data_IF_280941264814
#
_entry.id   IF_280941264814
#
_cell.length_a   1.000
_cell.length_b   1.000
_cell.length_c   1.000
_cell.angle_alpha   90.00
_cell.angle_beta   90.00
_cell.angle_gamma   90.00
#
_symmetry.space_group_name_H-M   'P 1'
#
loop_
_entity.id
_entity.type
_entity.pdbx_description
1 polymer ?
#
# COMPACT_ATOMS: atom_id res chain seq x y z
N UNK A 1 -10.94 34.00 2.68
CA UNK A 1 -12.27 33.41 3.34
C UNK A 1 -13.21 32.93 3.08
N UNK A 2 -13.19 32.30 1.84
CA UNK A 2 -14.38 31.72 1.47
C UNK A 2 -13.97 30.38 0.99
N UNK A 3 -12.77 29.73 0.13
CA UNK A 3 -12.18 28.82 0.14
C UNK A 3 -12.12 27.56 1.17
N UNK A 4 -11.81 28.36 2.94
CA UNK A 4 -12.06 27.78 3.68
C UNK A 4 -13.13 27.00 4.14
N UNK A 5 -14.16 27.73 3.77
CA UNK A 5 -15.51 27.30 4.18
C UNK A 5 -15.89 26.20 3.33
N UNK A 6 -15.95 26.57 2.07
CA UNK A 6 -15.96 24.96 1.02
C UNK A 6 -15.08 23.81 1.37
N UNK A 7 -13.95 24.02 1.85
CA UNK A 7 -13.16 22.77 2.31
C UNK A 7 -13.61 22.02 3.38
N UNK A 8 -14.16 22.99 4.64
CA UNK A 8 -15.07 22.56 5.86
C UNK A 8 -15.81 21.84 5.34
N UNK A 9 -16.98 21.77 4.66
CA UNK A 9 -18.06 21.10 4.22
C UNK A 9 -17.60 19.54 3.30
N UNK A 10 -16.61 19.74 2.59
CA UNK A 10 -16.06 18.61 1.50
C UNK A 10 -15.26 17.52 2.54
N UNK A 11 -14.49 18.24 3.66
CA UNK A 11 -14.27 17.26 4.62
C UNK A 11 -14.85 16.01 5.57
N UNK A 12 -15.98 15.70 6.06
CA UNK A 12 -16.80 14.98 6.48
C UNK A 12 -17.09 14.18 5.24
N UNK A 13 -17.11 14.36 3.70
CA UNK A 13 -17.88 13.66 2.81
C UNK A 13 -16.21 12.62 2.46
N UNK A 14 -15.03 13.97 2.11
CA UNK A 14 -13.88 13.35 1.89
C UNK A 14 -13.44 12.22 3.07
N UNK A 15 -13.51 12.35 4.58
CA UNK A 15 -13.28 11.44 5.36
C UNK A 15 -13.80 10.17 5.17
N UNK A 16 -14.98 10.24 4.50
CA UNK A 16 -15.94 9.05 4.63
C UNK A 16 -15.42 8.48 3.37
N UNK A 17 -15.88 8.93 2.29
CA UNK A 17 -14.93 7.97 1.25
C UNK A 17 -13.37 7.48 1.44
N UNK A 18 -12.62 8.08 1.96
CA UNK A 18 -11.23 8.19 2.69
C UNK A 18 -11.48 5.98 3.49
N UNK A 19 -12.41 6.25 4.36
CA UNK A 19 -12.76 5.23 5.50
C UNK A 19 -13.31 4.61 4.19
N UNK A 20 -14.59 4.53 3.35
CA UNK A 20 -14.77 3.48 2.58
C UNK A 20 -13.64 2.73 1.18
N UNK A 21 -12.71 3.35 1.11
CA UNK A 21 -11.30 2.86 0.59
C UNK A 21 -10.86 2.12 1.36
N UNK A 22 -10.69 2.43 2.73
CA UNK A 22 -9.66 1.56 3.37
C UNK A 22 -10.52 0.26 3.96
N UNK A 23 -11.76 0.47 3.86
CA UNK A 23 -12.28 -1.03 4.34
C UNK A 23 -12.52 -1.84 3.49
N UNK A 24 -12.47 -1.53 1.48
CA UNK A 24 -12.58 -2.08 0.37
C UNK A 24 -10.89 -3.03 0.90
N UNK A 25 -10.01 -1.57 0.72
CA UNK A 25 -8.75 -2.59 1.25
C UNK A 25 -8.39 -3.79 2.07
N UNK A 26 -9.12 -3.39 3.11
CA UNK A 26 -9.20 -4.72 3.73
C UNK A 26 -10.13 -5.69 3.86
N UNK A 27 -11.09 -5.16 3.30
CA UNK A 27 -12.25 -6.72 3.01
C UNK A 27 -11.02 -7.62 1.18
N UNK A 28 -10.44 -6.92 0.94
CA UNK A 28 -9.62 -7.35 -0.71
C UNK A 28 -8.50 -7.82 -0.03
N UNK A 29 -7.76 -7.80 0.97
CA UNK A 29 -6.27 -8.42 1.39
C UNK A 29 -6.26 -9.63 0.93
N UNK A 30 -7.64 -10.70 1.40
CA UNK A 30 -7.94 -12.35 0.98
C UNK A 30 -7.54 -12.57 -0.37
N UNK A 31 -7.26 -11.58 -1.00
CA UNK A 31 -7.40 -11.80 -2.80
C UNK A 31 -5.93 -11.13 -3.29
N UNK A 32 -4.60 -12.20 -3.01
CA UNK A 32 -3.58 -11.74 -3.37
C UNK A 32 -3.58 -12.18 -4.67
N UNK A 33 -4.30 -12.61 -5.34
CA UNK A 33 -3.43 -12.59 -6.54
C UNK A 33 -5.18 -12.14 -7.73
N UNK A 34 -4.36 -11.30 -8.24
CA UNK A 34 -5.33 -10.81 -9.74
C UNK A 34 -4.80 -10.41 -10.58
N UNK A 35 -5.40 -11.29 -11.64
CA UNK A 35 -4.53 -11.53 -12.77
C UNK A 35 -4.25 -9.99 -13.57
N UNK A 36 -5.60 -9.55 -13.36
CA UNK A 36 -5.52 -7.52 -13.96
C UNK A 36 -4.55 -6.81 -13.57
N UNK A 37 -4.51 -6.95 -12.48
CA UNK A 37 -2.86 -6.04 -11.70
C UNK A 37 -1.62 -6.56 -12.13
N UNK A 38 -1.52 -7.14 -12.54
CA UNK A 38 0.00 -8.40 -12.75
C UNK A 38 0.01 -7.67 -14.29
N UNK A 39 -1.17 -7.48 -15.15
CA UNK A 39 -0.72 -7.21 -16.26
C UNK A 39 -0.45 -5.87 -16.56
N UNK A 40 -1.38 -4.88 -15.91
CA UNK A 40 -1.11 -3.56 -15.73
C UNK A 40 0.60 -3.07 -15.22
N UNK A 41 0.72 -3.76 -13.85
CA UNK A 41 2.40 -3.46 -13.53
C UNK A 41 3.36 -4.14 -13.89
N UNK A 42 2.96 -4.97 -14.85
CA UNK A 42 4.05 -5.38 -15.89
C UNK A 42 4.96 -6.34 -14.54
N UNK A 43 4.23 -6.89 -13.38
CA UNK A 43 5.20 -7.36 -12.37
C UNK A 43 4.47 -8.84 -12.51
N UNK A 44 5.77 -9.64 -12.25
CA UNK A 44 5.35 -11.52 -12.11
C UNK A 44 5.48 -11.90 -10.69
N UNK A 45 5.69 -11.26 -9.88
CA UNK A 45 6.34 -11.67 -8.19
C UNK A 45 5.00 -11.52 -7.43
N UNK A 46 4.11 -10.61 -7.45
CA UNK A 46 3.32 -10.08 -6.97
C UNK A 46 2.28 -9.28 -7.05
N UNK A 47 0.86 -9.43 -7.44
CA UNK A 47 -0.22 -8.29 -7.71
C UNK A 47 -1.33 -8.45 -6.77
N UNK A 48 -1.11 -7.52 -5.86
CA UNK A 48 -2.33 -8.14 -4.71
C UNK A 48 -3.02 -7.30 -5.27
N UNK A 49 -4.82 -7.49 -5.12
CA UNK A 49 -5.95 -6.63 -5.55
C UNK A 49 -6.10 -5.52 -4.06
N UNK A 50 -5.92 -5.56 -3.32
CA UNK A 50 -5.30 -4.27 -2.60
C UNK A 50 -4.47 -3.57 -2.72
N UNK A 51 -3.79 -3.88 -4.03
CA UNK A 51 -2.34 -2.61 -4.46
C UNK A 51 -3.32 -1.34 -4.96
N UNK A 52 -4.84 -1.65 -5.90
CA UNK A 52 -5.13 -0.53 -6.61
C UNK A 52 -5.68 0.28 -5.45
N UNK A 53 -6.51 -0.11 -4.36
CA UNK A 53 -6.92 0.70 -3.19
C UNK A 53 -5.93 1.45 -2.62
N UNK A 54 -4.63 0.18 -2.25
CA UNK A 54 -3.26 1.52 -1.94
C UNK A 54 -3.28 2.49 -2.33
N UNK A 55 -3.32 2.30 -3.56
CA UNK A 55 -2.67 3.36 -4.85
C UNK A 55 -3.28 4.48 -4.39
N UNK A 56 -4.75 4.15 -4.65
CA UNK A 56 -5.82 5.54 -4.54
C UNK A 56 -5.75 5.86 -3.30
N UNK A 57 -5.99 5.61 -2.07
CA UNK A 57 -5.51 6.07 -0.49
C UNK A 57 -4.36 6.72 -0.81
N UNK A 58 -3.35 6.54 -1.67
CA UNK A 58 -2.01 6.83 -1.41
C UNK A 58 -2.06 8.53 -2.26
N UNK A 59 -2.96 8.41 -3.34
CA UNK A 59 -2.73 9.83 -3.92
C UNK A 59 -3.89 10.46 -3.16
N UNK A 60 -4.90 10.28 -2.93
CA UNK A 60 -6.02 10.59 -2.27
C UNK A 60 -5.59 11.46 -0.52
N UNK A 61 -5.56 9.91 -0.33
CA UNK A 61 -5.35 10.83 1.70
C UNK A 61 -4.11 11.15 1.95
N UNK A 62 -2.90 10.60 1.40
CA UNK A 62 -1.33 10.60 1.81
C UNK A 62 -1.20 12.71 1.44
N UNK A 63 -1.35 13.24 0.33
CA UNK A 63 -1.20 14.21 0.42
C UNK A 63 -1.70 15.26 1.66
N UNK A 64 -2.99 15.20 1.26
CA UNK A 64 -4.03 15.56 2.33
C UNK A 64 -3.44 15.10 4.17
N UNK A 65 -2.73 14.22 4.23
CA UNK A 65 -2.06 13.96 5.85
C UNK A 65 -0.86 14.52 5.86
N UNK A 66 -0.56 14.29 4.90
CA UNK A 66 1.35 15.41 4.99
C UNK A 66 1.00 16.81 5.34
N UNK A 67 0.37 17.98 4.51
CA UNK A 67 -0.22 19.09 4.31
C UNK A 67 -0.44 19.36 5.78
N UNK A 68 -1.54 17.96 6.32
CA UNK A 68 -1.94 18.27 8.07
C UNK A 68 -0.99 18.38 8.70
N UNK A 69 0.10 18.05 8.59
CA UNK A 69 1.27 17.89 9.61
C UNK A 69 1.06 16.04 10.17
N UNK A 70 0.37 15.07 10.03
CA UNK A 70 -0.23 14.09 10.47
C UNK A 70 1.22 13.33 11.34
N UNK A 71 1.05 12.82 12.49
CA UNK A 71 2.10 11.92 12.74
C UNK A 71 1.87 10.62 12.76
N UNK A 72 3.48 10.40 11.99
CA UNK A 72 3.40 9.07 11.95
C UNK A 72 3.90 8.24 12.73
N UNK A 73 3.62 7.19 13.36
CA UNK A 73 4.38 5.93 14.17
C UNK A 73 5.85 5.67 14.46
N UNK A 74 6.48 6.01 15.26
CA UNK A 74 8.29 6.04 15.64
C UNK A 74 8.54 4.37 14.88
N UNK A 75 7.62 3.71 14.51
CA UNK A 75 8.08 2.49 13.66
C UNK A 75 7.94 2.37 11.84
N UNK A 76 7.58 3.96 11.88
CA UNK A 76 7.60 4.24 10.13
C UNK A 76 9.64 4.51 10.38
N UNK A 77 10.22 4.43 10.90
CA UNK A 77 11.38 5.27 10.92
C UNK A 77 12.59 3.81 10.97
N UNK A 78 12.26 2.89 11.07
CA UNK A 78 13.22 1.62 11.05
C UNK A 78 12.98 1.14 10.09
N UNK A 79 11.21 1.39 9.35
CA UNK A 79 11.10 1.09 7.78
C UNK A 79 11.17 1.62 6.92
N UNK A 80 11.76 2.56 7.19
CA UNK A 80 12.50 3.57 6.19
C UNK A 80 14.08 3.42 5.68
N UNK A 81 14.41 2.74 7.05
CA UNK A 81 16.18 2.27 6.80
C UNK A 81 16.06 1.05 6.11
N UNK A 82 15.25 0.22 6.08
CA UNK A 82 14.82 -0.95 5.53
C UNK A 82 14.87 -0.85 3.92
N UNK A 83 13.63 0.28 3.94
CA UNK A 83 13.14 0.78 2.32
C UNK A 83 15.03 1.20 1.25
N UNK A 84 15.75 2.34 2.49
CA UNK A 84 16.63 2.60 1.87
C UNK A 84 17.76 1.39 1.83
N UNK A 85 18.10 0.71 2.29
CA UNK A 85 18.51 -0.34 2.50
C UNK A 85 18.82 -1.41 0.91
N UNK A 86 16.95 -1.51 0.84
CA UNK A 86 16.65 -2.57 0.03
C UNK A 86 16.73 -1.88 -1.69
N UNK A 87 17.06 -0.59 -1.59
CA UNK A 87 17.02 0.41 -2.74
C UNK A 87 18.68 0.15 -3.14
N UNK A 88 19.68 0.37 -2.37
CA UNK A 88 20.95 0.36 -2.58
C UNK A 88 21.44 -0.83 -2.27
N UNK A 89 20.11 -2.52 -1.72
CA UNK A 89 21.07 -3.48 -2.46
C UNK A 89 20.35 -4.31 -4.05
N UNK A 90 19.21 -2.91 -4.25
CA UNK A 90 19.01 -3.27 -5.91
C UNK A 90 19.74 -3.03 -6.61
N UNK A 91 20.19 -1.52 -6.43
CA UNK A 91 21.50 -0.36 -7.08
C UNK A 91 22.83 -1.48 -7.01
N UNK A 92 23.50 -2.10 -5.79
CA UNK A 92 24.05 -3.08 -5.91
C UNK A 92 24.31 -4.08 -6.56
N UNK A 93 23.29 -4.71 -7.22
CA UNK A 93 23.16 -6.06 -8.12
C UNK A 93 23.56 -5.65 -9.65
N UNK A 94 23.98 -4.05 -9.63
CA UNK A 94 24.23 -3.76 -10.99
C UNK A 94 25.66 -3.73 -11.29
N UNK A 95 26.23 -4.21 -10.29
CA UNK A 95 27.74 -4.64 -9.94
C UNK A 95 28.08 -5.78 -10.08
N UNK A 96 27.04 -6.80 -10.12
CA UNK A 96 27.66 -8.01 -10.09
C UNK A 96 27.32 -8.19 -11.51
N UNK A 97 28.40 -9.47 -11.82
CA UNK A 97 28.01 -9.96 -13.30
C UNK A 97 26.62 -11.12 -12.99
N UNK A 98 25.83 -10.87 -13.85
CA UNK A 98 24.33 -11.92 -14.07
C UNK A 98 24.95 -12.33 -15.53
N UNK A 99 24.71 -13.61 -15.41
CA UNK A 99 25.03 -14.11 -16.34
C UNK A 99 23.70 -14.36 -17.91
N UNK A 100 23.65 -13.89 -18.74
CA UNK A 100 22.28 -13.54 -19.35
C UNK A 100 21.68 -15.07 -19.83
N UNK A 101 20.50 -14.79 -19.10
CA UNK A 101 19.18 -16.05 -19.41
C UNK A 101 18.64 -15.45 -19.89
N UNK A 102 17.83 -16.40 -20.65
CA UNK A 102 16.77 -16.28 -22.16
C UNK A 102 15.49 -15.19 -21.11
N UNK A 103 15.40 -14.39 -21.52
CA UNK A 103 14.02 -13.40 -21.31
C UNK A 103 14.15 -12.96 -19.98
N UNK A 104 15.46 -12.90 -18.98
CA UNK A 104 15.42 -11.98 -18.12
C UNK A 104 16.50 -10.73 -18.58
N UNK A 105 15.63 -9.61 -18.12
CA UNK A 105 16.28 -8.24 -18.02
C UNK A 105 16.60 -7.62 -17.00
N UNK A 106 17.42 -7.60 -16.59
CA UNK A 106 18.55 -6.93 -15.02
C UNK A 106 17.52 -5.47 -14.93
N UNK A 107 17.05 -4.76 -15.68
CA UNK A 107 16.50 -3.21 -15.70
C UNK A 107 15.07 -4.06 -15.25
N UNK A 108 14.43 -4.93 -15.85
CA UNK A 108 13.05 -5.08 -15.71
C UNK A 108 13.00 -5.87 -14.26
N UNK A 109 13.98 -6.29 -13.71
CA UNK A 109 14.02 -7.22 -12.72
C UNK A 109 14.06 -6.03 -11.03
N UNK A 110 15.03 -5.01 -11.94
CA UNK A 110 15.09 -4.11 -10.51
C UNK A 110 13.82 -2.98 -10.81
N UNK A 111 13.33 -2.58 -11.67
CA UNK A 111 12.11 -2.01 -11.53
C UNK A 111 11.17 -2.74 -11.13
N UNK A 112 10.70 -3.90 -11.31
CA UNK A 112 9.98 -4.63 -10.16
C UNK A 112 9.62 -4.93 -9.02
N UNK A 113 11.51 -4.94 -8.84
CA UNK A 113 11.90 -5.14 -7.58
C UNK A 113 11.29 -3.49 -6.95
N UNK A 114 11.83 -2.47 -7.03
CA UNK A 114 11.35 -0.97 -6.82
C UNK A 114 10.16 -0.51 -6.62
N UNK A 115 9.03 -1.39 -7.83
CA UNK A 115 8.07 -0.93 -7.77
C UNK A 115 6.61 -2.06 -6.34
N UNK A 116 7.57 -3.23 -6.68
CA UNK A 116 7.20 -3.98 -4.83
C UNK A 116 7.63 -3.18 -3.57
N UNK A 117 8.79 -3.12 -4.03
CA UNK A 117 8.98 -1.99 -2.33
C UNK A 117 8.75 -1.00 -2.27
N UNK A 118 8.48 -0.05 -3.44
CA UNK A 118 6.82 1.41 -3.45
C UNK A 118 5.27 0.88 -2.67
N UNK A 119 5.18 -0.48 -3.72
CA UNK A 119 4.03 -1.01 -3.12
C UNK A 119 3.60 -1.21 -1.82
N UNK A 120 5.10 -2.28 -1.53
CA UNK A 120 4.83 -2.27 0.19
C UNK A 120 5.20 -1.36 1.21
N UNK A 121 5.88 -0.13 0.85
CA UNK A 121 6.20 0.97 1.60
C UNK A 121 4.78 1.91 1.81
N UNK A 122 3.50 1.64 1.23
CA UNK A 122 2.48 2.11 1.11
C UNK A 122 1.41 1.61 1.73
N UNK A 123 1.83 0.34 1.18
CA UNK A 123 0.86 -0.74 2.12
C UNK A 123 1.03 -0.05 3.96
N UNK A 124 2.39 -0.02 4.21
CA UNK A 124 2.78 -0.04 5.54
C UNK A 124 2.33 1.61 5.64
N UNK A 125 3.18 2.15 5.33
CA UNK A 125 2.61 4.14 5.88
C UNK A 125 1.17 4.03 5.89
N UNK A 126 0.34 3.44 5.08
CA UNK A 126 -1.17 3.66 5.08
C UNK A 126 -1.77 2.95 6.18
N UNK A 127 -1.41 1.87 6.35
CA UNK A 127 -1.77 0.92 7.71
C UNK A 127 -1.68 1.58 8.62
N UNK A 128 -0.14 2.02 8.93
CA UNK A 128 -0.23 2.37 10.40
C UNK A 128 -0.66 3.49 11.06
N UNK A 129 -0.92 4.34 9.95
CA UNK A 129 -1.08 6.06 10.22
C UNK A 129 -2.60 6.32 9.68
N UNK A 130 -3.33 5.15 8.75
CA UNK A 130 -4.68 5.94 8.51
C UNK A 130 -5.56 5.40 9.81
N UNK A 131 -5.64 3.81 10.52
CA UNK A 131 -6.03 3.62 11.96
C UNK A 131 -5.92 4.57 13.02
N UNK A 132 -6.26 5.81 13.35
CA UNK A 132 -5.44 6.64 13.98
C UNK A 132 -6.89 6.63 15.33
N UNK A 133 -7.62 5.83 15.62
CA UNK A 133 -8.36 6.15 16.69
C UNK A 133 -8.75 4.52 17.03
N UNK A 134 -9.08 4.03 18.47
CA UNK A 134 -9.51 3.12 18.93
C UNK A 134 -10.78 2.41 18.09
N UNK A 135 -11.63 3.26 17.98
CA UNK A 135 -12.81 2.72 17.12
C UNK A 135 -12.63 2.42 15.99
N UNK A 136 -11.69 2.88 15.04
CA UNK A 136 -11.06 2.54 13.68
C UNK A 136 -10.49 1.09 13.68
N UNK A 137 -9.55 1.23 14.67
CA UNK A 137 -8.71 -0.06 14.88
C UNK A 137 -9.14 -1.36 15.05
N UNK A 138 -10.39 -1.11 16.01
CA UNK A 138 -11.47 -2.19 16.37
C UNK A 138 -12.58 -2.88 15.27
N UNK A 139 -12.70 -1.46 14.51
CA UNK A 139 -13.31 -1.88 12.77
C UNK A 139 -12.66 -2.77 12.12
N UNK A 140 -11.66 -2.26 11.68
CA UNK A 140 -10.18 -2.73 11.37
C UNK A 140 -10.06 -4.17 11.11
N UNK A 141 -9.93 -4.54 12.61
CA UNK A 141 -9.36 -6.06 13.30
C UNK A 141 -11.17 -6.51 13.08
N UNK A 142 -12.26 -6.35 13.09
CA UNK A 142 -13.24 -7.08 12.80
C UNK A 142 -13.30 -7.21 11.42
N UNK A 143 -13.05 -6.41 10.87
CA UNK A 143 -13.23 -6.75 8.95
C UNK A 143 -12.06 -7.66 8.69
N UNK A 144 -10.93 -7.43 9.30
CA UNK A 144 -9.87 -8.56 9.05
C UNK A 144 -10.59 -10.22 9.63
N UNK A 145 -10.57 -10.14 10.94
CA UNK A 145 -10.96 -11.37 11.44
C UNK A 145 -11.88 -11.92 10.33
N UNK A 146 -13.45 -11.36 9.85
CA UNK A 146 -14.35 -11.82 9.27
C UNK A 146 -13.32 -11.98 7.80
N UNK A 147 -12.78 -11.58 7.46
CA UNK A 147 -11.91 -12.04 5.63
C UNK A 147 -11.14 -13.31 5.90
N UNK A 148 -10.65 -13.67 7.47
CA UNK A 148 -9.53 -14.43 7.41
C UNK A 148 -10.48 -15.95 7.62
N UNK A 149 -11.60 -15.60 8.26
CA UNK A 149 -12.95 -16.79 8.88
C UNK A 149 -13.03 -17.32 7.35
N UNK A 150 -13.61 -16.11 6.15
CA UNK A 150 -14.02 -16.58 4.91
C UNK A 150 -13.40 -17.09 4.42
N UNK A 151 -11.97 -17.06 4.24
CA UNK A 151 -10.67 -17.42 3.67
C UNK A 151 -10.57 -19.65 3.85
N UNK A 152 -10.43 -18.78 5.77
CA UNK A 152 -10.35 -20.73 6.48
C UNK A 152 -11.24 -21.87 6.01
N UNK A 153 -12.96 -21.17 5.67
CA UNK A 153 -13.68 -21.71 4.99
C UNK A 153 -13.32 -22.02 3.77
N UNK A 154 -13.17 -21.93 2.76
CA UNK A 154 -12.55 -21.26 1.54
C UNK A 154 -11.50 -22.49 1.00
N UNK A 155 -10.34 -22.84 2.36
CA UNK A 155 -9.59 -23.46 1.93
C UNK A 155 -9.82 -25.04 2.42
N UNK A 156 -10.46 -24.93 3.22
CA UNK A 156 -11.25 -26.77 4.09
C UNK A 156 -11.92 -27.07 2.80
#
# INVERSE_FOLDING_TARGET
>A
MMISQKLQKLEPIWQKSVWILWLCLVAVLPITSFPLFAKVLHTSSVAPASGIFVLLLAILWLPVYLLKNGRFPFQLKPALFFFIFALITIALGFLRYIPDYKNASMINAALEGVATLGLGALFYVVTTAMPNSSEKIKQTLKFVNRGGLVLIIWSL
#
